data_IF_556527020967
#
_entry.id   IF_556527020967
#
_cell.length_a   1.000
_cell.length_b   1.000
_cell.length_c   1.000
_cell.angle_alpha   90.00
_cell.angle_beta   90.00
_cell.angle_gamma   90.00
#
_symmetry.space_group_name_H-M   'P 1'
#
loop_
_entity.id
_entity.type
_entity.pdbx_description
1 polymer ?
#
# COMPACT_ATOMS: atom_id res chain seq x y z
N UNK A 1 6.02 -14.96 25.39
CA UNK A 1 6.61 -14.53 23.90
C UNK A 1 8.14 -15.94 24.21
N UNK A 2 8.53 -15.25 24.74
CA UNK A 2 10.07 -16.40 25.03
C UNK A 2 9.95 -17.68 24.83
N UNK A 3 8.85 -18.31 25.60
CA UNK A 3 8.11 -19.24 25.57
C UNK A 3 7.73 -20.10 24.29
N UNK A 4 7.16 -19.25 23.41
CA UNK A 4 6.79 -19.72 22.36
C UNK A 4 7.92 -20.04 21.31
N UNK A 5 9.25 -18.72 21.40
CA UNK A 5 9.99 -19.30 20.72
C UNK A 5 11.07 -20.21 20.97
N UNK A 6 10.90 -20.57 22.06
CA UNK A 6 11.90 -21.47 22.86
C UNK A 6 11.29 -23.17 23.01
N UNK A 7 9.77 -23.00 22.77
CA UNK A 7 9.54 -24.76 23.70
C UNK A 7 8.25 -24.81 22.28
N UNK A 8 8.02 -23.76 21.40
CA UNK A 8 7.35 -23.97 20.39
C UNK A 8 5.78 -23.88 20.87
N UNK A 9 5.15 -24.09 21.96
CA UNK A 9 3.69 -24.33 22.68
C UNK A 9 3.73 -22.51 23.53
N UNK A 10 2.35 -22.25 23.70
CA UNK A 10 1.69 -21.23 24.64
C UNK A 10 0.90 -21.65 25.34
N UNK A 11 0.51 -21.53 26.82
CA UNK A 11 -0.59 -21.99 27.69
C UNK A 11 -1.23 -20.46 27.88
N UNK A 12 -2.69 -20.59 27.22
CA UNK A 12 -3.06 -19.49 27.52
C UNK A 12 -3.79 -19.81 29.40
N UNK A 13 -4.49 -18.60 29.34
CA UNK A 13 -5.28 -17.80 30.99
C UNK A 13 -5.94 -19.15 31.18
N UNK A 14 -6.36 -19.52 30.61
CA UNK A 14 -7.27 -20.56 30.94
C UNK A 14 -6.96 -22.05 30.66
N UNK A 15 -5.44 -22.02 30.95
CA UNK A 15 -4.93 -23.54 30.66
C UNK A 15 -5.01 -23.98 29.34
N UNK A 16 -5.25 -23.69 28.17
CA UNK A 16 -5.20 -24.92 26.98
C UNK A 16 -3.72 -24.23 26.62
N UNK A 17 -3.02 -25.42 26.05
CA UNK A 17 -1.68 -25.07 24.90
C UNK A 17 -1.91 -25.32 23.75
N UNK A 18 -1.01 -24.20 23.57
CA UNK A 18 -1.31 -23.84 22.13
C UNK A 18 0.02 -24.30 21.14
N UNK A 19 0.32 -24.93 20.43
CA UNK A 19 1.29 -25.56 19.60
C UNK A 19 1.90 -24.50 18.52
N UNK A 20 2.72 -24.07 18.70
CA UNK A 20 3.20 -23.22 17.73
C UNK A 20 4.70 -23.82 16.89
N UNK A 21 4.66 -24.81 16.68
CA UNK A 21 6.25 -25.89 15.81
C UNK A 21 5.48 -25.59 14.18
N UNK A 22 4.75 -25.41 13.93
CA UNK A 22 4.17 -25.63 12.41
C UNK A 22 3.75 -24.16 12.11
N UNK A 23 4.16 -23.10 12.70
CA UNK A 23 3.63 -21.55 12.31
C UNK A 23 4.83 -20.42 12.14
N UNK A 24 4.59 -19.93 11.16
CA UNK A 24 5.28 -17.95 11.25
C UNK A 24 4.71 -17.22 12.23
N UNK A 25 6.07 -16.89 12.72
CA UNK A 25 5.59 -15.81 13.51
C UNK A 25 6.10 -14.42 12.86
N UNK A 26 5.19 -13.81 12.19
CA UNK A 26 5.30 -12.49 11.89
C UNK A 26 5.22 -11.47 12.70
N UNK A 27 6.38 -10.84 13.25
CA UNK A 27 6.46 -9.17 14.14
C UNK A 27 6.44 -7.93 13.25
N UNK A 28 5.74 -7.37 13.42
CA UNK A 28 5.84 -5.70 12.92
C UNK A 28 6.53 -4.46 13.70
N UNK A 29 7.24 -3.33 13.52
CA UNK A 29 7.28 -2.30 14.50
C UNK A 29 7.60 -0.72 13.74
N UNK A 30 7.12 -0.45 14.42
CA UNK A 30 8.04 1.32 13.36
C UNK A 30 9.01 1.34 14.32
N UNK A 31 9.99 0.97 14.86
CA UNK A 31 11.12 1.26 15.61
C UNK A 31 12.03 1.41 14.46
N UNK A 32 12.28 2.88 14.40
CA UNK A 32 13.86 3.63 13.53
C UNK A 32 12.84 3.67 12.18
N UNK A 33 11.66 3.65 12.00
CA UNK A 33 10.86 4.57 11.17
C UNK A 33 11.25 5.60 10.44
N UNK A 34 11.07 6.85 11.77
CA UNK A 34 12.17 8.16 11.29
C UNK A 34 13.33 7.98 9.90
N UNK A 35 14.35 7.17 10.48
CA UNK A 35 15.00 7.43 9.65
C UNK A 35 15.30 6.57 8.27
N UNK A 36 14.12 5.79 8.22
CA UNK A 36 13.88 5.21 6.74
C UNK A 36 13.69 6.84 5.97
N UNK A 37 12.53 7.86 6.44
CA UNK A 37 11.85 8.63 5.97
C UNK A 37 12.76 9.82 5.73
N UNK A 38 13.65 10.17 6.64
CA UNK A 38 14.32 11.49 6.69
C UNK A 38 15.58 11.51 5.27
N UNK A 39 15.61 10.08 5.03
CA UNK A 39 16.80 10.21 3.51
C UNK A 39 15.84 9.57 2.27
N UNK A 40 14.15 9.59 2.46
CA UNK A 40 13.57 9.40 1.14
C UNK A 40 13.68 11.36 0.85
N UNK A 41 13.68 12.03 1.29
CA UNK A 41 13.10 13.67 1.06
C UNK A 41 14.71 14.02 0.06
N UNK A 42 15.99 13.15 0.13
CA UNK A 42 16.91 14.06 -0.40
C UNK A 42 17.11 13.49 -1.94
N UNK A 43 16.10 13.62 -2.95
CA UNK A 43 16.52 13.42 -3.96
C UNK A 43 17.57 13.27 -4.73
N UNK A 44 18.34 12.34 -4.98
CA UNK A 44 19.95 12.34 -5.61
C UNK A 44 20.32 11.07 -6.08
N UNK A 45 20.90 10.73 -7.46
CA UNK A 45 21.20 10.00 -8.56
C UNK A 45 22.41 8.87 -7.50
N UNK A 46 21.52 7.48 -8.13
CA UNK A 46 22.57 6.42 -8.34
C UNK A 46 23.78 5.59 -8.67
N UNK A 47 24.58 6.36 -7.45
CA UNK A 47 25.91 5.91 -7.42
C UNK A 47 25.80 5.38 -5.68
N UNK A 48 25.60 6.22 -5.20
CA UNK A 48 25.67 6.53 -3.42
C UNK A 48 24.39 5.58 -2.76
N UNK A 49 23.33 5.29 -3.15
CA UNK A 49 21.93 4.76 -3.27
C UNK A 49 22.08 3.46 -2.37
N UNK A 50 23.14 2.39 -2.47
CA UNK A 50 23.48 0.65 -1.72
C UNK A 50 24.55 1.22 -0.36
N UNK A 51 25.17 2.45 -0.68
CA UNK A 51 25.79 2.52 0.68
C UNK A 51 24.83 3.41 1.90
N UNK A 52 23.96 3.98 1.13
CA UNK A 52 23.25 4.85 2.32
C UNK A 52 21.96 4.21 2.56
N UNK A 53 21.61 2.68 1.96
CA UNK A 53 20.75 1.83 2.30
C UNK A 53 21.16 0.52 3.60
N UNK A 54 22.43 0.50 3.65
CA UNK A 54 23.20 -0.04 4.56
C UNK A 54 23.26 0.66 5.38
N UNK A 55 23.91 2.13 5.26
CA UNK A 55 23.50 3.08 6.64
C UNK A 55 21.97 3.08 7.09
N UNK A 56 21.14 3.06 6.47
CA UNK A 56 19.96 3.27 7.16
C UNK A 56 19.45 1.77 7.92
N UNK A 57 20.44 0.88 7.21
CA UNK A 57 19.71 -0.40 7.73
C UNK A 57 20.28 -0.84 8.93
N UNK A 58 21.47 -0.53 9.40
CA UNK A 58 22.42 -0.31 10.42
C UNK A 58 22.11 0.06 11.79
N UNK A 59 20.93 2.03 11.20
CA UNK A 59 20.87 2.65 12.10
C UNK A 59 19.31 2.14 12.75
N UNK A 60 18.43 1.50 12.27
CA UNK A 60 17.51 0.89 12.63
C UNK A 60 17.84 -0.18 13.49
N UNK A 61 18.62 -0.96 12.84
CA UNK A 61 19.14 -2.42 13.84
C UNK A 61 19.64 -1.92 14.97
N UNK A 62 20.71 -0.78 15.31
CA UNK A 62 20.97 -0.03 16.12
C UNK A 62 19.67 -0.10 17.24
N UNK A 63 18.36 0.56 16.86
CA UNK A 63 17.61 1.35 17.39
C UNK A 63 16.79 0.02 18.07
N UNK A 64 16.69 -1.31 17.00
CA UNK A 64 15.82 -2.41 17.58
C UNK A 64 16.85 -3.14 18.78
N UNK A 65 18.33 -3.19 18.64
CA UNK A 65 18.58 -3.51 19.99
C UNK A 65 19.15 -2.52 20.78
N UNK A 66 18.94 -1.66 20.92
CA UNK A 66 18.59 -0.48 21.91
C UNK A 66 17.15 -0.77 23.07
N UNK A 67 15.81 -0.74 22.25
CA UNK A 67 14.86 -1.02 22.53
C UNK A 67 14.34 -2.50 23.18
N UNK A 68 14.61 -3.56 22.24
CA UNK A 68 14.61 -5.01 22.71
C UNK A 68 15.50 -5.50 23.53
N UNK A 69 15.70 -6.39 24.26
CA UNK A 69 17.02 -7.31 25.77
C UNK A 69 17.55 -8.56 24.01
N UNK A 70 18.62 -8.49 24.11
CA UNK A 70 19.28 -8.88 23.33
C UNK A 70 19.06 -10.27 23.10
N UNK A 71 18.48 -11.08 24.41
CA UNK A 71 18.06 -12.81 24.26
C UNK A 71 16.62 -12.42 23.52
N UNK A 72 15.67 -11.63 23.48
CA UNK A 72 14.01 -11.46 22.45
C UNK A 72 15.10 -11.70 20.80
N UNK A 73 16.06 -10.84 20.43
CA UNK A 73 17.01 -10.26 19.45
C UNK A 73 17.20 -11.57 18.78
N UNK A 74 17.50 -12.47 19.80
CA UNK A 74 17.97 -13.74 19.34
C UNK A 74 17.81 -14.66 19.11
N UNK A 75 16.11 -14.33 19.48
CA UNK A 75 15.41 -15.80 19.08
C UNK A 75 14.34 -15.34 17.37
N UNK A 76 15.04 -14.24 17.10
CA UNK A 76 13.91 -14.17 15.98
C UNK A 76 15.45 -14.79 14.88
N UNK A 77 14.49 -15.35 13.57
CA UNK A 77 15.70 -15.94 12.58
C UNK A 77 16.14 -14.46 12.11
N UNK A 78 15.25 -13.74 11.36
CA UNK A 78 15.53 -12.89 10.34
C UNK A 78 15.04 -11.02 10.79
N UNK A 79 15.86 -10.44 10.72
CA UNK A 79 15.11 -8.78 10.86
C UNK A 79 15.10 -8.19 9.28
N UNK A 80 14.09 -8.25 8.84
CA UNK A 80 13.30 -7.29 7.87
C UNK A 80 13.36 -5.95 7.30
N UNK A 81 14.17 -5.15 7.11
CA UNK A 81 14.10 -3.38 7.25
C UNK A 81 13.31 -3.25 5.86
N UNK A 82 12.53 -3.04 5.96
CA UNK A 82 11.82 -2.20 4.48
C UNK A 82 11.97 -0.82 4.10
N UNK A 83 11.87 -0.57 3.09
CA UNK A 83 12.68 0.75 2.24
C UNK A 83 11.38 1.64 2.17
N UNK A 84 11.86 2.85 1.86
CA UNK A 84 10.37 3.53 1.17
C UNK A 84 10.18 4.09 -0.01
N UNK A 85 8.39 3.34 -0.09
CA UNK A 85 7.89 3.38 -1.08
C UNK A 85 8.51 4.75 -1.87
N UNK A 86 8.97 3.92 -3.08
CA UNK A 86 8.87 4.89 -4.33
C UNK A 86 7.85 4.94 -5.23
N UNK A 87 7.90 6.37 -6.24
CA UNK A 87 6.49 6.90 -6.81
C UNK A 87 6.16 5.45 -7.30
N UNK A 88 7.01 4.44 -8.21
CA UNK A 88 6.90 3.81 -9.08
C UNK A 88 6.10 2.20 -8.39
N UNK A 89 6.52 2.13 -6.82
CA UNK A 89 5.51 1.32 -5.76
C UNK A 89 4.29 2.06 -5.75
N UNK A 90 4.03 3.01 -5.51
CA UNK A 90 3.18 3.73 -5.25
C UNK A 90 1.78 3.37 -6.83
N UNK A 91 2.46 3.22 -7.51
CA UNK A 91 1.82 3.26 -9.31
C UNK A 91 0.99 1.60 -9.12
N UNK A 92 2.25 0.57 -8.74
CA UNK A 92 2.20 -0.84 -8.72
C UNK A 92 0.95 -0.92 -7.86
N UNK A 93 0.82 -0.21 -6.45
CA UNK A 93 0.67 -0.30 -5.44
C UNK A 93 -1.38 0.02 -5.85
N UNK A 94 -1.31 1.25 -6.75
CA UNK A 94 -2.49 1.30 -7.09
C UNK A 94 -3.77 0.95 -8.20
N UNK A 95 -2.60 0.30 -9.39
CA UNK A 95 -3.26 -0.55 -9.71
C UNK A 95 -3.39 -1.60 -9.43
N UNK A 96 -2.81 -2.63 -8.61
CA UNK A 96 -3.34 -3.64 -7.40
C UNK A 96 -4.65 -3.14 -6.74
N UNK A 97 -4.92 -1.96 -6.35
CA UNK A 97 -5.96 -1.54 -5.56
C UNK A 97 -7.10 -1.59 -6.51
N UNK A 98 -7.18 -0.96 -7.57
CA UNK A 98 -8.21 -0.85 -8.94
C UNK A 98 -8.64 -2.53 -9.59
N UNK A 99 -7.62 -3.58 -9.89
CA UNK A 99 -7.35 -5.11 -10.26
C UNK A 99 -8.53 -5.36 -8.89
N UNK A 100 -8.22 -5.26 -7.55
CA UNK A 100 -8.85 -5.64 -6.69
C UNK A 100 -10.62 -5.01 -6.69
N UNK A 101 -10.58 -3.74 -7.04
CA UNK A 101 -11.94 -3.00 -7.01
C UNK A 101 -12.98 -4.11 -8.45
N UNK A 102 -11.82 -4.48 -9.55
CA UNK A 102 -12.16 -4.64 -10.82
C UNK A 102 -12.95 -6.36 -10.44
N UNK A 103 -12.77 -7.01 -8.96
CA UNK A 103 -13.07 -8.39 -8.90
C UNK A 103 -14.26 -8.24 -8.19
N UNK A 104 -14.31 -7.05 -7.80
CA UNK A 104 -15.99 -7.05 -7.11
C UNK A 104 -16.92 -6.81 -8.19
N UNK A 105 -16.28 -5.80 -9.03
CA UNK A 105 -17.27 -5.79 -10.20
C UNK A 105 -17.41 -6.40 -11.20
N UNK A 106 -16.90 -7.45 -11.42
CA UNK A 106 -17.15 -8.68 -12.34
C UNK A 106 -18.75 -9.26 -12.20
N UNK A 107 -18.99 -9.24 -10.98
CA UNK A 107 -20.37 -9.47 -10.90
C UNK A 107 -21.17 -9.01 -11.74
N UNK A 108 -21.21 -7.55 -11.94
CA UNK A 108 -21.89 -6.88 -12.56
C UNK A 108 -21.99 -6.77 -14.28
N UNK A 109 -20.83 -7.16 -14.54
CA UNK A 109 -20.16 -6.92 -15.71
C UNK A 109 -19.84 -5.57 -15.80
N UNK A 110 -19.02 -5.07 -15.25
CA UNK A 110 -17.99 -3.52 -15.18
C UNK A 110 -17.12 -3.92 -14.64
N UNK A 111 -16.15 -2.69 -15.80
CA UNK A 111 -14.21 -3.17 -15.14
C UNK A 111 -14.47 -1.45 -15.22
N UNK A 112 -13.06 -1.03 -14.12
CA UNK A 112 -12.86 -0.06 -14.58
C UNK A 112 -11.54 -0.08 -15.01
N UNK A 113 -10.54 1.16 -15.69
CA UNK A 113 -9.52 1.06 -16.35
C UNK A 113 -8.99 2.96 -16.43
N UNK A 114 -7.88 2.86 -15.22
CA UNK A 114 -7.26 4.48 -15.23
C UNK A 114 -6.23 4.27 -16.11
N UNK A 115 -6.26 6.28 -16.22
CA UNK A 115 -5.08 6.17 -17.59
C UNK A 115 -3.69 6.75 -16.50
N UNK A 116 -2.99 6.48 -17.30
CA UNK A 116 -1.45 7.05 -16.12
C UNK A 116 -1.38 8.19 -15.80
N UNK A 117 -2.31 8.74 -16.42
CA UNK A 117 -2.12 10.48 -15.86
C UNK A 117 -3.36 10.55 -15.00
N UNK A 118 -3.80 9.97 -14.79
CA UNK A 118 -4.70 9.70 -13.16
C UNK A 118 -4.26 8.99 -11.99
N UNK A 119 -3.25 8.12 -12.55
CA UNK A 119 -2.76 7.19 -11.60
C UNK A 119 -1.77 8.49 -10.73
N UNK A 120 -1.48 9.00 -11.68
CA UNK A 120 0.11 10.41 -11.08
C UNK A 120 -0.77 11.02 -10.12
N UNK A 121 -2.17 12.09 -10.57
CA UNK A 121 -2.42 12.86 -10.29
C UNK A 121 -3.15 12.30 -9.05
N UNK A 122 -3.49 11.00 -8.67
CA UNK A 122 -4.25 10.63 -7.18
C UNK A 122 -3.25 10.68 -6.48
N UNK A 123 -1.78 9.80 -6.55
CA UNK A 123 -0.63 9.82 -6.23
C UNK A 123 -0.30 11.26 -5.78
N UNK A 124 -0.01 12.09 -6.54
CA UNK A 124 0.31 13.60 -6.23
C UNK A 124 -0.44 14.68 -5.38
N UNK A 125 -2.01 13.77 -5.54
CA UNK A 125 -3.18 14.40 -4.54
C UNK A 125 -3.27 13.93 -2.98
N UNK A 126 -2.54 12.66 -3.10
CA UNK A 126 -2.91 11.92 -1.52
C UNK A 126 -1.67 11.57 -0.91
N UNK A 127 -0.42 11.24 -1.72
CA UNK A 127 0.60 10.73 -0.53
C UNK A 127 1.51 11.92 -0.77
N UNK A 128 1.61 13.17 -0.94
CA UNK A 128 2.13 14.24 -0.33
C UNK A 128 3.29 13.69 0.73
N UNK A 129 2.26 13.29 1.58
CA UNK A 129 3.03 12.71 3.20
C UNK A 129 3.37 11.46 2.96
N UNK A 130 4.89 11.27 2.64
CA UNK A 130 5.28 9.63 2.57
C UNK A 130 5.70 8.54 3.75
N UNK A 131 5.01 9.45 5.02
CA UNK A 131 5.30 8.99 6.13
C UNK A 131 3.89 7.78 6.70
N UNK A 132 2.73 8.15 5.88
CA UNK A 132 1.54 7.11 5.79
C UNK A 132 2.00 6.49 4.76
N UNK A 133 2.83 6.53 3.83
CA UNK A 133 3.13 5.14 3.07
C UNK A 133 1.68 5.35 1.74
N UNK A 134 1.59 4.06 1.31
CA UNK A 134 0.32 3.84 0.26
C UNK A 134 -1.39 3.93 0.73
N UNK A 135 -1.17 3.83 2.79
CA UNK A 135 -2.24 3.63 3.01
C UNK A 135 -3.35 4.89 2.35
N UNK A 136 -3.39 5.99 2.41
CA UNK A 136 -4.20 6.76 1.63
C UNK A 136 -4.69 6.56 0.27
N UNK A 137 -4.04 5.48 -0.62
CA UNK A 137 -4.42 5.37 -1.24
C UNK A 137 -6.15 4.79 -2.05
N UNK A 138 -5.85 4.06 -0.86
CA UNK A 138 -7.40 2.94 -0.83
C UNK A 138 -8.58 4.11 -1.06
N UNK A 139 -8.84 4.88 0.25
CA UNK A 139 -9.32 6.14 0.47
C UNK A 139 -9.46 7.21 -0.79
N UNK A 140 -8.11 7.55 -1.84
CA UNK A 140 -8.30 8.14 -2.79
C UNK A 140 -9.48 7.43 -3.78
N UNK A 141 -9.12 6.30 -4.08
CA UNK A 141 -9.90 6.00 -4.83
C UNK A 141 -11.01 5.11 -4.88
N UNK A 142 -11.62 4.70 -3.43
CA UNK A 142 -12.96 5.45 -3.09
C UNK A 142 -13.57 6.37 -3.61
N UNK A 143 -12.87 7.45 -2.85
CA UNK A 143 -13.51 8.95 -3.04
C UNK A 143 -13.66 9.52 -4.56
N UNK A 144 -12.32 9.26 -5.35
CA UNK A 144 -12.39 10.04 -6.90
C UNK A 144 -12.69 8.69 -7.94
N UNK A 145 -13.15 7.78 -7.72
CA UNK A 145 -13.11 6.77 -8.58
C UNK A 145 -14.81 5.71 -8.32
N UNK A 146 -14.41 5.11 -6.66
CA UNK A 146 -15.62 4.24 -6.62
C UNK A 146 -16.98 5.36 -6.23
N UNK A 147 -16.85 6.37 -5.56
CA UNK A 147 -18.16 7.11 -5.19
C UNK A 147 -19.27 7.54 -6.45
N UNK A 148 -17.64 7.95 -7.26
CA UNK A 148 -18.61 8.66 -8.28
C UNK A 148 -19.18 8.53 -9.61
N UNK A 149 -18.39 6.61 -9.83
CA UNK A 149 -19.18 5.87 -10.88
C UNK A 149 -20.21 4.96 -10.03
N UNK A 150 -20.19 4.80 -9.32
CA UNK A 150 -21.48 4.14 -8.14
C UNK A 150 -22.66 5.41 -8.58
N UNK A 151 -22.45 6.43 -8.20
CA UNK A 151 -23.74 7.63 -8.43
C UNK A 151 -24.30 7.57 -9.83
N UNK A 152 -23.09 7.54 -10.69
CA UNK A 152 -23.38 7.32 -12.54
C UNK A 152 -24.11 5.84 -12.73
N UNK A 153 -23.61 4.64 -11.43
CA UNK A 153 -24.19 3.86 -11.90
C UNK A 153 -26.03 3.45 -11.57
N UNK A 154 -26.59 4.12 -10.36
CA UNK A 154 -27.60 4.39 -9.85
C UNK A 154 -28.48 5.22 -10.39
N UNK A 155 -28.07 6.24 -11.10
CA UNK A 155 -28.80 7.20 -12.36
C UNK A 155 -28.64 6.49 -13.30
N UNK A 156 -28.30 4.94 -13.67
CA UNK A 156 -28.35 4.46 -15.13
C UNK A 156 -27.71 4.90 -16.57
N UNK A 157 -26.31 5.43 -15.85
CA UNK A 157 -25.60 6.55 -17.22
C UNK A 157 -24.73 5.50 -17.48
N UNK A 158 -24.36 4.66 -16.43
CA UNK A 158 -23.55 3.24 -16.58
C UNK A 158 -24.23 1.65 -16.69
N UNK A 159 -23.88 0.98 -17.55
CA UNK A 159 -24.65 -0.14 -17.93
C UNK A 159 -23.55 -1.51 -17.81
N UNK A 160 -22.78 -1.62 -18.65
CA UNK A 160 -21.83 -2.71 -18.18
C UNK A 160 -20.63 -2.51 -19.14
N UNK A 161 -19.57 -3.06 -19.39
CA UNK A 161 -18.15 -2.91 -19.96
C UNK A 161 -16.87 -2.31 -19.44
N UNK A 162 -15.94 -1.69 -19.73
CA UNK A 162 -14.98 -1.25 -19.64
C UNK A 162 -15.31 0.23 -18.77
N UNK A 163 -15.48 0.82 -18.28
CA UNK A 163 -15.18 2.45 -17.67
C UNK A 163 -13.80 2.92 -18.20
N UNK A 164 -13.47 3.67 -18.84
CA UNK A 164 -12.17 4.43 -18.85
C UNK A 164 -11.96 5.79 -17.62
N UNK A 165 -11.37 5.63 -16.53
CA UNK A 165 -11.39 7.13 -15.74
C UNK A 165 -9.96 7.86 -16.43
N UNK A 166 -10.23 9.38 -16.94
CA UNK A 166 -8.71 9.93 -17.74
C UNK A 166 -9.36 11.21 -17.18
N UNK A 167 -8.07 12.21 -17.39
CA UNK A 167 -8.22 13.30 -17.08
C UNK A 167 -8.59 14.39 -18.25
N UNK A 168 -9.69 15.24 -17.97
CA UNK A 168 -10.05 16.46 -19.06
C UNK A 168 -9.86 17.65 -18.05
N UNK A 169 -8.85 18.37 -18.77
CA UNK A 169 -8.41 19.73 -18.35
C UNK A 169 -8.17 19.88 -16.88
N UNK A 170 -7.29 18.98 -15.91
CA UNK A 170 -7.23 18.53 -14.76
C UNK A 170 -8.24 18.22 -13.75
N UNK A 171 -9.82 17.73 -14.25
CA UNK A 171 -10.88 17.24 -13.68
C UNK A 171 -10.67 15.82 -13.89
N UNK A 172 -11.31 14.72 -12.81
CA UNK A 172 -11.29 13.26 -13.69
C UNK A 172 -12.72 13.34 -14.35
N UNK A 173 -12.73 12.68 -15.12
CA UNK A 173 -13.94 12.29 -16.14
C UNK A 173 -13.68 10.77 -16.39
N UNK A 174 -15.00 10.07 -16.54
CA UNK A 174 -14.90 9.11 -17.10
C UNK A 174 -15.76 8.88 -18.97
N UNK A 175 -15.53 7.71 -19.75
CA UNK A 175 -15.80 6.92 -20.70
C UNK A 175 -16.45 5.58 -21.03
N UNK A 176 -17.20 5.44 -21.42
CA UNK A 176 -17.22 3.94 -21.61
C UNK A 176 -16.33 3.26 -22.72
N UNK A 177 -15.12 2.58 -23.07
CA UNK A 177 -14.36 1.90 -23.22
C UNK A 177 -15.15 1.82 -24.86
N UNK A 178 -14.74 2.45 -25.93
CA UNK A 178 -15.37 2.26 -27.44
C UNK A 178 -15.90 3.74 -27.80
N UNK A 179 -16.34 4.42 -26.69
CA UNK A 179 -17.03 6.19 -27.75
C UNK A 179 -15.82 7.26 -26.74
N UNK A 180 -15.52 7.78 -28.22
CA UNK A 180 -14.13 8.99 -27.87
C UNK A 180 -14.88 10.13 -27.80
N UNK A 181 -16.00 10.49 -27.67
CA UNK A 181 -16.55 11.13 -27.91
C UNK A 181 -17.54 12.12 -26.60
N UNK A 182 -18.51 11.21 -26.13
CA UNK A 182 -19.13 12.03 -24.61
C UNK A 182 -18.69 11.40 -23.61
N UNK A 183 -17.66 11.87 -23.20
CA UNK A 183 -16.64 11.56 -21.56
C UNK A 183 -17.62 12.79 -20.50
N UNK A 184 -17.98 12.35 -19.78
CA UNK A 184 -18.57 12.70 -18.48
C UNK A 184 -17.72 13.30 -17.26
N UNK A 185 -17.52 14.33 -16.75
CA UNK A 185 -16.74 14.97 -15.41
C UNK A 185 -17.73 14.30 -14.46
N UNK A 186 -16.36 13.36 -13.79
CA UNK A 186 -16.35 13.33 -12.20
C UNK A 186 -16.21 14.44 -11.39
N UNK A 187 -17.17 14.68 -10.79
CA UNK A 187 -18.03 15.82 -9.78
C UNK A 187 -16.45 16.83 -9.37
#
# INVERSE_FOLDING_TARGET
MLQVFEEGHLTDGLGNRVNFKNTIIIMTSNIGARYIQKKASVGFQSSEAREIQRSVSEMVLGEVKRTFNPEFVNRVDEIIVFEALTDDDLRKILTMLIEQLNENLLARALSIRLTSEVVDWIIEATCRDRSYGARPLRRAIQRYVEDPLSEELIRGRLESGEVEVYLDAGALAYRAAGRELEGSRLA
#
